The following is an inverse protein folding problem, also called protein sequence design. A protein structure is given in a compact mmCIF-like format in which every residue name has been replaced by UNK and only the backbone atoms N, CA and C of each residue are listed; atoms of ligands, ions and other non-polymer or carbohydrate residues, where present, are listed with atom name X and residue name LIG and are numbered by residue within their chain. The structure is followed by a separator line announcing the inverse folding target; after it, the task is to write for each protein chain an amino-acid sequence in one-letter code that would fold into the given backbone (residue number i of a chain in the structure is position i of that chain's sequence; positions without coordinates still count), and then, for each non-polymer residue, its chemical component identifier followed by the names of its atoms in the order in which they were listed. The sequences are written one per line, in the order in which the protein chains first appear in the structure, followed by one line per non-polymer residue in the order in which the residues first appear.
data_IF_947243885851
#
_entry.id   IF_947243885851
#
_cell.length_a   1.000
_cell.length_b   1.000
_cell.length_c   1.000
_cell.angle_alpha   90.00
_cell.angle_beta   90.00
_cell.angle_gamma   90.00
#
_symmetry.space_group_name_H-M   'P 1'
#
loop_
_entity.id
_entity.type
_entity.pdbx_description
1 polymer ?
#
# COMPACT_ATOMS: atom_id res chain seq x y z
N UNK A 1 25.04 16.39 25.18
CA UNK A 1 23.68 15.62 25.65
C UNK A 1 22.59 16.13 26.54
N UNK A 2 21.23 16.45 24.88
CA UNK A 2 20.38 18.16 25.91
C UNK A 2 19.38 16.58 26.85
N UNK A 3 19.32 17.61 27.80
CA UNK A 3 18.18 17.23 29.21
C UNK A 3 17.04 16.84 28.97
N UNK A 4 16.37 17.85 27.92
CA UNK A 4 14.70 16.96 27.36
C UNK A 4 15.48 15.53 26.59
N UNK A 5 16.29 14.87 26.88
CA UNK A 5 15.58 13.47 26.45
C UNK A 5 15.57 12.55 27.39
N UNK A 6 16.52 12.64 28.67
CA UNK A 6 15.76 11.71 29.42
C UNK A 6 14.45 12.12 30.20
N UNK A 7 13.89 12.83 30.54
CA UNK A 7 12.84 13.11 30.44
C UNK A 7 11.54 12.97 29.43
N UNK A 8 11.80 12.66 28.28
CA UNK A 8 10.95 12.10 27.19
C UNK A 8 11.13 10.56 26.87
N UNK A 9 12.13 10.19 27.23
CA UNK A 9 12.72 8.78 27.00
C UNK A 9 11.51 7.90 28.75
N UNK A 10 11.78 9.00 29.19
CA UNK A 10 10.71 8.26 31.00
C UNK A 10 9.20 8.31 30.53
N UNK A 11 8.88 9.64 29.99
CA UNK A 11 7.64 9.92 29.30
C UNK A 11 6.95 9.29 28.57
N UNK A 12 8.16 8.28 27.47
CA UNK A 12 7.47 7.22 26.51
C UNK A 12 7.12 6.32 26.88
N UNK A 13 8.73 5.61 27.84
CA UNK A 13 8.39 4.10 28.73
C UNK A 13 7.24 4.16 29.40
N UNK A 14 6.94 5.02 30.21
CA UNK A 14 5.55 5.57 30.97
C UNK A 14 4.72 5.28 29.95
N UNK A 15 4.21 6.02 29.19
CA UNK A 15 2.85 5.75 28.30
C UNK A 15 2.30 4.59 27.69
N UNK A 16 3.99 3.61 27.76
CA UNK A 16 3.80 2.20 26.97
C UNK A 16 3.54 1.62 27.83
N UNK A 17 4.04 1.82 29.30
CA UNK A 17 3.84 0.92 31.15
C UNK A 17 2.59 1.04 31.23
N UNK A 18 1.66 2.22 30.55
CA UNK A 18 -0.20 2.83 31.16
C UNK A 18 -0.54 2.37 30.16
N UNK A 19 -0.33 1.63 29.04
CA UNK A 19 -1.31 1.46 27.97
C UNK A 19 -1.93 2.16 27.11
N UNK A 20 -1.16 3.57 27.00
CA UNK A 20 -1.87 4.80 26.71
C UNK A 20 -1.70 5.14 24.83
N UNK A 21 -0.28 4.64 24.46
CA UNK A 21 -0.10 4.11 23.18
C UNK A 21 -1.49 2.82 22.32
N UNK A 22 -2.43 3.57 22.08
CA UNK A 22 -2.80 2.99 20.75
C UNK A 22 -1.95 2.98 19.44
N UNK A 23 -1.56 1.63 19.44
CA UNK A 23 -0.79 1.41 18.20
C UNK A 23 -1.98 0.81 17.43
N UNK A 24 -1.96 1.87 15.96
CA UNK A 24 -3.31 1.26 15.50
C UNK A 24 -3.41 0.79 14.46
N UNK A 25 -2.10 -0.70 14.41
CA UNK A 25 -2.29 -2.08 13.96
C UNK A 25 -2.29 -2.83 14.96
N UNK A 26 -3.16 -3.52 15.75
CA UNK A 26 -3.20 -4.59 16.26
C UNK A 26 -3.26 -6.04 15.93
N UNK A 27 -2.10 -6.16 14.76
CA UNK A 27 -2.16 -7.23 14.31
C UNK A 27 -0.01 -7.52 13.99
N UNK A 28 0.63 -6.63 14.74
CA UNK A 28 1.78 -7.04 15.22
C UNK A 28 2.57 -7.36 16.33
N UNK A 29 1.33 -7.59 17.36
CA UNK A 29 1.51 -7.78 18.92
C UNK A 29 0.83 -8.73 19.22
N UNK A 30 1.86 -10.44 19.62
CA UNK A 30 0.70 -11.17 19.94
C UNK A 30 -0.07 -10.91 21.39
N UNK A 31 -1.40 -11.48 21.36
CA UNK A 31 -1.98 -11.31 22.82
C UNK A 31 -1.44 -12.28 24.17
N UNK A 32 -0.25 -12.85 23.90
CA UNK A 32 0.12 -13.45 25.29
C UNK A 32 1.05 -12.78 26.01
N UNK A 33 1.46 -11.45 25.66
CA UNK A 33 2.34 -10.35 26.34
C UNK A 33 1.82 -10.17 27.70
N UNK A 34 2.09 -11.17 28.85
CA UNK A 34 1.78 -10.79 30.12
C UNK A 34 2.88 -9.77 30.42
N UNK A 35 2.12 -8.17 31.29
CA UNK A 35 2.86 -7.15 31.47
C UNK A 35 3.56 -7.19 32.59
N UNK A 36 4.21 -7.96 32.70
CA UNK A 36 5.39 -7.99 34.41
C UNK A 36 6.70 -9.02 34.17
N UNK A 37 7.22 -8.77 33.46
CA UNK A 37 8.50 -9.04 33.32
C UNK A 37 8.89 -8.77 32.03
N UNK A 38 9.10 -7.29 31.27
CA UNK A 38 10.06 -6.62 30.52
C UNK A 38 10.94 -5.55 30.96
N UNK A 39 12.26 -6.89 31.20
CA UNK A 39 13.33 -6.56 31.63
C UNK A 39 14.08 -6.20 30.12
N UNK A 40 14.46 -4.69 30.13
CA UNK A 40 14.96 -4.23 28.59
C UNK A 40 16.78 -4.43 28.88
N UNK A 41 17.26 -5.93 28.22
CA UNK A 41 18.43 -5.72 28.15
C UNK A 41 19.12 -5.03 27.08
N UNK A 42 19.82 -4.34 27.33
CA UNK A 42 20.56 -2.82 26.36
C UNK A 42 22.06 -3.64 26.41
N UNK A 43 22.36 -4.44 26.74
CA UNK A 43 23.26 -5.43 26.38
C UNK A 43 23.26 -6.08 24.91
N UNK A 44 22.17 -6.57 24.76
CA UNK A 44 21.47 -7.23 23.61
C UNK A 44 21.10 -6.41 22.43
N UNK A 45 21.82 -5.90 21.39
CA UNK A 45 21.73 -5.19 20.37
C UNK A 45 20.17 -5.55 19.66
N UNK A 46 19.60 -6.61 19.64
CA UNK A 46 17.99 -6.77 19.51
C UNK A 46 16.92 -5.83 20.34
N UNK A 47 17.09 -5.60 21.40
CA UNK A 47 16.41 -4.95 22.13
C UNK A 47 16.74 -2.98 21.77
N UNK A 48 18.50 -2.90 22.44
CA UNK A 48 18.59 -1.62 21.44
C UNK A 48 18.06 -1.47 20.44
N UNK A 49 17.97 -1.76 19.24
CA UNK A 49 17.77 -2.11 18.18
C UNK A 49 15.72 -1.78 17.97
N UNK A 50 14.98 -2.69 18.92
CA UNK A 50 13.49 -2.54 19.08
C UNK A 50 13.65 -0.77 19.75
N UNK A 51 14.12 -0.25 20.82
CA UNK A 51 13.68 0.32 21.23
C UNK A 51 14.29 1.84 20.47
N UNK A 52 15.31 1.89 20.04
CA UNK A 52 15.71 2.79 18.99
C UNK A 52 14.61 2.90 18.23
N UNK A 53 14.08 1.98 17.08
CA UNK A 53 13.04 1.84 16.30
C UNK A 53 11.51 2.44 16.24
N UNK A 54 11.63 2.00 17.60
CA UNK A 54 9.65 2.57 18.04
C UNK A 54 10.05 3.53 19.20
N UNK A 55 11.26 4.03 19.48
CA UNK A 55 11.24 5.89 19.83
C UNK A 55 11.71 6.40 18.66
N UNK A 56 11.96 6.43 17.65
CA UNK A 56 12.50 7.31 16.14
C UNK A 56 10.85 7.54 15.38
N UNK A 57 10.19 6.08 15.67
CA UNK A 57 8.49 5.90 15.15
C UNK A 57 7.68 7.10 15.81
N UNK A 58 8.14 6.87 17.33
CA UNK A 58 7.29 7.70 18.11
C UNK A 58 7.43 9.38 17.90
N UNK A 59 8.85 9.78 17.48
CA UNK A 59 9.27 10.98 17.50
C UNK A 59 8.63 11.40 15.65
N UNK A 60 8.69 10.63 15.22
CA UNK A 60 8.31 11.38 13.94
C UNK A 60 6.58 11.25 13.75
N UNK A 61 6.24 10.31 14.72
CA UNK A 61 4.30 10.60 14.53
C UNK A 61 4.55 11.82 15.19
N UNK A 62 5.23 12.16 16.41
CA UNK A 62 5.05 13.54 17.30
C UNK A 62 4.60 14.67 16.43
N UNK A 63 6.12 14.75 15.58
CA UNK A 63 6.36 15.50 14.83
C UNK A 63 5.94 16.12 13.64
N UNK A 64 5.21 14.73 13.14
CA UNK A 64 3.92 14.78 12.12
C UNK A 64 2.37 15.07 13.05
N UNK A 65 2.37 15.07 13.93
CA UNK A 65 1.07 15.95 14.58
C UNK A 65 1.34 17.38 14.68
N UNK A 66 2.44 17.94 14.89
CA UNK A 66 3.14 18.79 15.35
C UNK A 66 3.16 19.95 14.10
N UNK A 67 3.28 19.55 12.62
CA UNK A 67 3.02 19.85 11.60
C UNK A 67 2.21 20.17 11.24
N UNK A 68 1.20 19.01 11.30
CA UNK A 68 -0.31 19.59 11.28
C UNK A 68 -1.34 20.19 11.89
N UNK A 69 -0.82 20.39 12.75
CA UNK A 69 -1.26 21.56 13.67
C UNK A 69 -0.75 22.56 12.97
N UNK A 70 0.71 22.64 12.81
CA UNK A 70 1.26 24.30 12.35
C UNK A 70 0.69 24.68 11.09
N UNK A 71 0.55 23.45 10.30
CA UNK A 71 -0.27 23.96 8.75
C UNK A 71 -1.34 24.65 8.99
N UNK A 72 -2.49 24.94 9.90
CA UNK A 72 -3.68 25.64 10.23
C UNK A 72 -3.52 27.02 10.33
N UNK A 73 -2.01 27.28 10.75
CA UNK A 73 -2.08 28.40 10.52
C UNK A 73 -1.12 29.32 9.39
N UNK A 74 -1.23 30.66 9.19
CA UNK A 74 -0.93 31.30 7.26
C UNK A 74 0.73 31.42 7.41
N UNK A 75 1.12 32.07 9.01
CA UNK A 75 2.51 32.15 9.19
C UNK A 75 3.12 31.87 10.30
N UNK A 76 4.49 31.74 10.64
CA UNK A 76 5.20 31.66 11.58
C UNK A 76 4.71 32.17 13.07
N UNK A 77 4.81 33.03 12.96
CA UNK A 77 4.39 34.16 13.63
C UNK A 77 3.09 33.85 14.51
N UNK A 78 1.71 33.40 13.90
CA UNK A 78 0.49 33.32 13.71
C UNK A 78 0.42 32.37 15.01
N UNK A 79 1.68 31.18 14.16
CA UNK A 79 2.03 29.62 15.16
C UNK A 79 2.37 29.91 16.36
N UNK A 80 3.47 31.17 16.41
CA UNK A 80 4.22 31.23 17.54
C UNK A 80 3.28 31.47 19.03
N UNK A 81 1.97 32.28 18.36
CA UNK A 81 0.97 32.76 19.28
C UNK A 81 0.22 31.84 20.23
N UNK A 82 -0.40 30.73 18.99
CA UNK A 82 -0.69 29.91 19.55
C UNK A 82 -0.23 28.14 19.84
N UNK A 83 0.36 28.30 21.09
CA UNK A 83 1.29 27.08 21.27
C UNK A 83 0.63 25.74 21.06
N UNK A 84 1.01 24.43 20.57
CA UNK A 84 -0.04 23.25 20.61
C UNK A 84 0.12 22.58 22.35
N UNK A 85 -0.85 22.00 23.05
CA UNK A 85 -1.40 22.29 23.98
C UNK A 85 -0.48 20.89 25.07
N UNK A 86 -0.12 20.00 24.00
CA UNK A 86 0.82 19.13 24.49
C UNK A 86 2.08 19.11 23.88
N UNK A 87 2.49 20.67 24.42
CA UNK A 87 4.22 20.75 23.70
C UNK A 87 4.37 21.97 24.58
N UNK A 88 5.86 22.28 25.31
CA UNK A 88 6.27 23.09 26.00
C UNK A 88 6.22 24.55 24.45
N UNK A 89 6.46 25.76 25.48
CA UNK A 89 6.30 27.22 24.59
C UNK A 89 7.77 26.62 23.55
N UNK A 90 8.66 26.90 24.42
CA UNK A 90 10.08 26.59 23.82
C UNK A 90 10.36 25.39 22.89
N UNK A 91 9.71 24.28 23.35
CA UNK A 91 9.73 23.30 22.00
C UNK A 91 8.94 23.43 21.17
N UNK A 92 7.60 23.89 20.92
CA UNK A 92 7.16 24.72 20.26
C UNK A 92 7.64 25.42 18.86
N UNK A 93 8.46 26.86 19.76
CA UNK A 93 9.29 27.08 18.66
C UNK A 93 10.43 26.76 18.18
N UNK A 94 11.15 25.69 18.93
CA UNK A 94 11.73 25.23 17.91
C UNK A 94 11.21 24.77 16.83
N UNK A 95 10.54 23.54 16.94
CA UNK A 95 9.68 22.93 15.94
C UNK A 95 9.11 23.79 14.68
N UNK A 96 8.65 25.16 15.18
CA UNK A 96 8.28 26.22 14.66
C UNK A 96 8.98 26.58 13.40
N UNK A 97 10.46 26.78 14.23
CA UNK A 97 12.06 26.69 13.31
C UNK A 97 12.22 26.18 12.32
N UNK A 98 11.87 24.60 12.98
CA UNK A 98 12.34 23.52 12.34
C UNK A 98 11.58 23.22 10.92
N UNK A 99 10.23 23.65 11.34
CA UNK A 99 9.47 23.35 9.95
C UNK A 99 9.23 24.47 9.16
N UNK A 100 10.06 25.71 9.28
CA UNK A 100 10.29 27.18 8.47
C UNK A 100 11.48 26.63 7.97
N UNK A 101 12.48 26.05 8.16
CA UNK A 101 13.91 25.83 7.62
C UNK A 101 13.74 25.23 6.56
N UNK A 102 14.64 25.68 5.56
CA UNK A 102 14.95 25.79 4.45
C UNK A 102 15.47 24.31 3.72
N UNK A 103 15.86 23.88 4.69
CA UNK A 103 16.12 22.11 4.73
C UNK A 103 15.18 21.46 4.67
N UNK A 104 14.25 21.61 5.64
CA UNK A 104 13.28 20.66 5.82
C UNK A 104 11.91 20.98 4.54
N UNK A 105 11.92 22.29 4.08
CA UNK A 105 10.92 22.79 3.04
C UNK A 105 11.70 21.78 1.36
N UNK A 106 12.81 22.29 1.87
CA UNK A 106 13.44 21.09 0.43
C UNK A 106 13.08 19.77 0.37
N UNK A 107 12.96 19.36 1.68
CA UNK A 107 12.84 17.89 1.65
C UNK A 107 11.47 17.54 1.59
N UNK A 108 10.46 18.08 2.01
CA UNK A 108 8.95 18.25 1.94
C UNK A 108 8.28 18.18 0.70
N UNK A 109 9.19 19.31 0.07
CA UNK A 109 8.82 19.53 -1.53
C UNK A 109 9.07 18.12 -2.29
N UNK A 110 11.01 17.64 -2.18
CA UNK A 110 10.92 16.47 -2.80
C UNK A 110 9.81 15.32 -2.39
N UNK A 111 9.94 15.12 -1.17
CA UNK A 111 9.06 13.90 -0.58
C UNK A 111 7.53 13.92 -1.53
N UNK A 112 7.15 15.12 -1.29
CA UNK A 112 5.64 15.40 -2.77
C UNK A 112 5.97 14.92 -3.63
N UNK A 113 6.76 15.60 -4.70
CA UNK A 113 7.51 14.69 -5.99
C UNK A 113 7.55 13.66 -6.19
N UNK A 114 8.28 12.75 -5.14
CA UNK A 114 8.43 11.74 -5.41
C UNK A 114 7.22 10.15 -5.09
N UNK A 115 6.10 11.25 -4.01
CA UNK A 115 4.82 10.85 -3.80
C UNK A 115 4.17 10.70 -5.48
N UNK A 116 4.17 11.58 -5.96
CA UNK A 116 2.88 12.27 -7.64
C UNK A 116 3.83 11.26 -8.54
N UNK A 117 5.05 11.06 -8.64
CA UNK A 117 5.70 9.78 -9.22
C UNK A 117 5.27 8.14 -9.01
N UNK A 118 4.64 7.96 -7.80
CA UNK A 118 4.58 6.59 -7.27
C UNK A 118 3.32 5.98 -8.18
N UNK A 119 2.58 5.69 -9.07
CA UNK A 119 2.20 5.19 -10.23
C UNK A 119 1.20 3.61 -9.86
N UNK A 120 1.68 2.46 -9.08
CA UNK A 120 1.26 1.60 -8.39
C UNK A 120 2.11 1.43 -7.15
N UNK A 121 0.77 1.63 -6.65
CA UNK A 121 0.94 1.03 -5.02
C UNK A 121 1.22 -0.70 -4.45
N UNK A 122 1.86 -0.93 -3.95
CA UNK A 122 2.66 -2.19 -3.96
C UNK A 122 1.83 -2.88 -2.77
N UNK A 123 1.05 -3.67 -2.61
CA UNK A 123 0.49 -4.77 -1.36
C UNK A 123 1.06 -4.53 0.11
N UNK A 124 2.32 -4.37 -0.39
CA UNK A 124 3.72 -4.52 0.58
C UNK A 124 3.54 -3.29 1.55
N UNK A 125 2.78 -1.71 0.70
CA UNK A 125 2.17 -0.64 1.76
C UNK A 125 3.41 0.21 1.48
N UNK A 126 3.60 1.23 2.91
CA UNK A 126 5.11 1.54 3.17
C UNK A 126 6.41 1.01 3.07
N UNK A 127 6.59 -0.46 3.09
CA UNK A 127 7.13 -1.04 3.40
C UNK A 127 8.68 -0.65 2.26
N UNK A 128 9.57 -0.19 2.07
CA UNK A 128 10.56 -0.25 1.44
C UNK A 128 11.40 -1.91 1.10
N UNK A 129 11.53 -2.18 -0.46
CA UNK A 129 12.21 -3.51 -0.81
C UNK A 129 12.98 -3.86 0.25
N UNK A 130 13.77 -3.43 0.89
CA UNK A 130 15.21 -3.76 1.69
C UNK A 130 13.94 -4.02 2.89
N UNK A 131 13.09 -3.64 3.07
CA UNK A 131 12.13 -3.82 4.20
C UNK A 131 11.50 -5.04 4.48
N UNK A 132 11.01 -4.92 3.07
CA UNK A 132 10.45 -6.64 2.55
C UNK A 132 11.11 -7.57 3.29
N UNK A 133 12.43 -7.59 2.20
CA UNK A 133 13.62 -8.75 2.05
C UNK A 133 13.91 -9.04 4.03
N UNK A 134 13.88 -7.66 4.62
CA UNK A 134 14.15 -8.10 5.88
C UNK A 134 13.17 -9.09 6.84
N UNK A 135 12.37 -8.72 6.11
CA UNK A 135 10.83 -9.27 7.11
C UNK A 135 10.67 -10.57 6.73
N UNK A 136 11.05 -11.05 5.14
CA UNK A 136 10.89 -12.38 5.05
C UNK A 136 12.26 -13.33 5.61
N UNK A 137 13.22 -12.42 5.84
CA UNK A 137 14.26 -13.05 6.14
C UNK A 137 13.84 -13.61 7.64
N UNK A 138 13.19 -12.53 8.65
CA UNK A 138 13.27 -12.37 9.81
C UNK A 138 11.93 -13.84 9.91
N UNK A 139 10.91 -13.97 9.12
CA UNK A 139 9.91 -14.84 8.94
C UNK A 139 10.39 -16.29 9.25
N UNK A 140 11.31 -16.89 7.93
CA UNK A 140 12.46 -17.63 7.77
C UNK A 140 13.17 -17.92 8.76
N UNK A 141 13.50 -17.56 9.64
CA UNK A 141 14.71 -17.61 11.00
C UNK A 141 13.90 -18.14 11.50
N UNK A 142 12.83 -17.75 12.06
CA UNK A 142 11.60 -18.14 12.76
C UNK A 142 10.72 -19.30 12.93
N UNK A 143 10.70 -19.98 11.44
CA UNK A 143 10.29 -21.18 10.75
C UNK A 143 11.34 -22.38 10.46
N UNK A 144 12.64 -21.63 10.78
CA UNK A 144 13.81 -22.80 10.99
C UNK A 144 14.27 -22.80 12.43
N UNK A 145 13.73 -21.83 13.54
CA UNK A 145 13.72 -22.02 14.87
C UNK A 145 12.75 -23.10 15.55
N UNK A 146 11.56 -23.14 14.74
CA UNK A 146 10.33 -23.66 15.34
C UNK A 146 9.87 -24.75 14.57
N UNK A 147 10.69 -25.52 13.72
CA UNK A 147 10.88 -26.42 12.93
C UNK A 147 10.95 -27.60 14.11
N UNK A 148 10.23 -27.86 14.59
CA UNK A 148 10.00 -29.46 14.97
C UNK A 148 9.87 -30.63 14.52
N UNK A 149 10.49 -31.39 13.81
CA UNK A 149 10.48 -32.85 12.83
C UNK A 149 9.24 -32.97 12.91
N UNK A 150 8.43 -33.12 11.28
CA UNK A 150 7.17 -33.13 10.69
C UNK A 150 7.24 -34.92 11.50
N UNK A 151 6.15 -35.11 11.55
CA UNK A 151 5.50 -36.46 11.73
C UNK A 151 5.67 -37.46 10.93
N UNK A 152 5.77 -39.02 10.72
CA UNK A 152 6.01 -39.43 9.63
C UNK A 152 4.78 -39.43 8.78
N UNK A 153 4.91 -39.43 6.90
CA UNK A 153 3.74 -39.14 6.12
C UNK A 153 3.10 -40.35 6.06
N UNK A 154 2.09 -40.85 6.95
CA UNK A 154 1.02 -41.99 6.78
C UNK A 154 -0.21 -41.36 6.89
N UNK A 155 -0.57 -39.95 6.94
CA UNK A 155 -1.93 -39.61 7.17
C UNK A 155 -2.76 -37.69 5.84
N UNK A 156 -1.13 -37.65 5.24
CA UNK A 156 -1.44 -36.27 4.38
C UNK A 156 -1.97 -36.95 2.88
N UNK A 157 -1.71 -38.35 2.84
CA UNK A 157 -1.54 -37.94 1.30
C UNK A 157 -3.08 -38.13 0.50
N UNK A 158 -4.12 -38.57 1.44
CA UNK A 158 -4.69 -38.83 0.68
C UNK A 158 -5.84 -37.47 0.89
N UNK A 159 -5.70 -36.52 1.86
CA UNK A 159 -6.63 -34.88 1.50
C UNK A 159 -5.39 -34.10 0.31
N UNK A 160 -4.47 -34.63 0.06
CA UNK A 160 -3.36 -34.06 -0.91
C UNK A 160 -4.38 -34.32 -2.35
N UNK A 161 -4.56 -35.64 -2.50
CA UNK A 161 -5.21 -35.93 -4.09
C UNK A 161 -6.40 -35.19 -4.05
N UNK A 162 -7.13 -35.06 -3.17
CA UNK A 162 -8.80 -34.61 -3.27
C UNK A 162 -8.79 -32.85 -3.48
N UNK A 163 -7.59 -32.45 -2.70
CA UNK A 163 -7.58 -31.26 -3.18
C UNK A 163 -6.82 -30.91 -4.65
N UNK A 164 -6.01 -32.09 -5.36
CA UNK A 164 -5.71 -31.59 -6.49
C UNK A 164 -6.83 -31.90 -7.69
N UNK A 165 -7.58 -33.14 -7.16
CA UNK A 165 -8.74 -33.37 -7.99
C UNK A 165 -9.54 -32.44 -8.24
N UNK A 166 -10.13 -31.29 -6.84
CA UNK A 166 -10.88 -30.72 -7.12
C UNK A 166 -10.27 -28.90 -7.72
N UNK A 167 -8.98 -29.07 -7.88
CA UNK A 167 -8.14 -27.48 -8.95
C UNK A 167 -8.05 -27.69 -10.08
N UNK A 168 -7.98 -29.31 -10.66
CA UNK A 168 -8.38 -29.86 -11.86
C UNK A 168 -9.65 -29.73 -12.49
N UNK A 169 -10.74 -30.11 -11.58
CA UNK A 169 -12.16 -29.63 -12.31
C UNK A 169 -12.15 -27.82 -12.36
N UNK A 170 -11.79 -27.24 -11.14
CA UNK A 170 -12.31 -25.66 -11.40
C UNK A 170 -11.47 -24.88 -13.05
N UNK A 171 -10.19 -25.65 -13.36
CA UNK A 171 -9.68 -25.58 -14.11
C UNK A 171 -10.59 -25.71 -15.75
N UNK A 172 -10.76 -26.43 -15.65
CA UNK A 172 -11.98 -27.22 -16.78
C UNK A 172 -12.93 -26.43 -16.76
N UNK A 173 -13.91 -26.05 -15.67
CA UNK A 173 -14.73 -25.47 -15.66
C UNK A 173 -14.57 -23.82 -16.28
N UNK A 174 -13.16 -23.40 -15.65
CA UNK A 174 -12.77 -21.99 -16.36
C UNK A 174 -12.37 -22.05 -17.89
N UNK A 175 -12.39 -22.98 -18.07
CA UNK A 175 -11.62 -22.97 -19.63
C UNK A 175 -12.84 -22.97 -20.29
N UNK A 176 -13.71 -23.30 -20.10
CA UNK A 176 -15.29 -23.46 -20.59
C UNK A 176 -15.92 -22.54 -20.43
N UNK A 177 -15.76 -21.67 -19.45
CA UNK A 177 -16.85 -20.51 -19.55
C UNK A 177 -16.01 -19.51 -20.26
N UNK A 178 -14.56 -19.63 -20.50
CA UNK A 178 -14.08 -18.64 -21.32
C UNK A 178 -14.22 -18.89 -23.03
N UNK A 179 -14.30 -20.22 -23.10
CA UNK A 179 -14.66 -20.63 -24.62
C UNK A 179 -16.19 -20.18 -25.05
N UNK A 180 -16.90 -20.47 -23.92
CA UNK A 180 -17.99 -19.59 -24.22
C UNK A 180 -18.44 -18.98 -24.59
N UNK A 181 -17.76 -17.36 -23.37
CA UNK A 181 -17.59 -16.39 -24.23
C UNK A 181 -17.25 -15.95 -25.01
N UNK A 182 -16.51 -16.65 -25.15
CA UNK A 182 -15.67 -16.39 -26.86
C UNK A 182 -16.74 -16.46 -27.77
N UNK A 183 -17.04 -17.76 -27.68
CA UNK A 183 -17.90 -17.68 -28.94
C UNK A 183 -18.94 -16.78 -29.25
N UNK A 184 -19.68 -15.86 -27.69
CA UNK A 184 -21.16 -14.35 -27.87
C UNK A 184 -20.09 -13.91 -28.41
N UNK A 185 -19.21 -13.39 -28.39
CA UNK A 185 -18.20 -12.40 -28.64
C UNK A 185 -17.92 -12.45 -30.36
N UNK A 186 -17.72 -13.61 -30.29
CA UNK A 186 -17.28 -13.88 -31.99
C UNK A 186 -18.75 -13.64 -32.51
N UNK A 187 -19.61 -14.24 -32.23
CA UNK A 187 -21.35 -14.02 -32.71
C UNK A 187 -21.89 -13.06 -33.05
N UNK A 188 -21.43 -11.58 -31.76
CA UNK A 188 -21.84 -10.81 -31.70
C UNK A 188 -21.16 -9.73 -33.03
N UNK A 189 -19.75 -9.96 -33.06
CA UNK A 189 -18.80 -9.34 -33.96
C UNK A 189 -19.08 -9.62 -35.33
N UNK A 190 -19.28 -10.80 -35.36
CA UNK A 190 -20.32 -11.63 -37.03
C UNK A 190 -21.74 -10.80 -36.94
N UNK A 191 -22.71 -10.59 -36.29
CA UNK A 191 -23.54 -9.84 -36.54
C UNK A 191 -23.36 -8.54 -36.51
N UNK A 192 -22.66 -7.84 -35.60
CA UNK A 192 -21.76 -6.51 -36.30
C UNK A 192 -21.54 -6.80 -38.23
N UNK A 193 -21.03 -7.20 -38.47
CA UNK A 193 -19.60 -7.31 -39.81
C UNK A 193 -21.55 -7.23 -40.67
N UNK A 194 -21.85 -8.15 -40.37
CA UNK A 194 -23.32 -8.46 -41.50
C UNK A 194 -24.07 -7.57 -41.73
N UNK A 195 -24.52 -6.92 -40.23
CA UNK A 195 -25.15 -5.59 -40.18
C UNK A 195 -24.48 -3.98 -40.93
N UNK A 196 -23.15 -4.13 -41.55
CA UNK A 196 -22.32 -3.28 -41.79
C UNK A 196 -22.06 -3.34 -43.18
N UNK A 197 -22.34 -4.82 -43.28
CA UNK A 197 -22.37 -5.36 -45.00
C UNK A 197 -23.67 -4.76 -45.89
N UNK A 198 -24.65 -5.16 -45.02
CA UNK A 198 -26.39 -4.85 -45.65
C UNK A 198 -26.24 -3.10 -45.35
N UNK A 199 -25.65 -2.61 -44.48
CA UNK A 199 -25.90 -1.07 -45.12
C UNK A 199 -24.45 -0.61 -46.17
N UNK A 200 -23.88 -1.57 -46.56
CA UNK A 200 -22.73 -0.94 -47.39
C UNK A 200 -23.55 -1.49 -48.72
N UNK A 201 -24.48 -2.61 -48.90
CA UNK A 201 -24.97 -2.85 -50.49
C UNK A 201 -26.01 -1.67 -50.77
N UNK A 202 -27.12 -1.69 -49.34
CA UNK A 202 -28.19 -0.71 -49.40
C UNK A 202 -27.25 0.81 -50.01
N UNK A 203 -26.21 1.17 -49.40
CA UNK A 203 -25.37 2.38 -50.23
C UNK A 203 -25.19 2.43 -51.63
N UNK A 204 -24.27 1.35 -52.11
CA UNK A 204 -24.15 0.20 -53.54
C UNK A 204 -25.38 0.48 -54.41
N UNK A 205 -26.06 -0.24 -53.59
CA UNK A 205 -28.10 -0.01 -54.71
C UNK A 205 -27.99 1.31 -55.13
N UNK A 206 -28.50 1.97 -53.97
CA UNK A 206 -28.67 3.33 -54.35
C UNK A 206 -27.67 4.67 -54.76
N UNK A 207 -26.47 4.11 -55.29
CA UNK A 207 -25.51 4.55 -56.02
C UNK A 207 -25.65 4.14 -57.90
N UNK A 208 -26.17 3.02 -57.69
CA UNK A 208 -26.27 2.65 -58.86
C UNK A 208 -27.60 3.29 -59.80
N UNK A 209 -28.47 3.33 -59.09
CA UNK A 209 -29.41 4.20 -59.62
C UNK A 209 -29.02 6.01 -60.29
N UNK A 210 -28.45 6.36 -59.62
CA UNK A 210 -27.78 7.48 -59.94
C UNK A 210 -26.67 7.76 -61.82
N UNK A 211 -25.96 6.24 -61.60
CA UNK A 211 -25.27 6.61 -63.02
C UNK A 211 -25.61 5.43 -64.38
N UNK A 212 -26.93 5.05 -64.28
CA UNK A 212 -27.42 4.72 -65.50
C UNK A 212 -28.28 5.68 -66.46
N UNK A 213 -28.47 7.15 -65.69
CA UNK A 213 -29.09 7.98 -66.87
C UNK A 213 -27.89 8.92 -67.33
N UNK A 214 -26.82 8.26 -68.02
CA UNK A 214 -25.70 9.19 -68.53
C UNK A 214 -25.22 8.81 -69.97
N UNK A 215 -26.16 8.07 -70.94
CA UNK A 215 -25.46 7.75 -71.94
C UNK A 215 -26.44 8.14 -73.14
N UNK A 216 -26.62 9.38 -73.67
CA UNK A 216 -27.23 9.43 -75.31
C UNK A 216 -26.66 10.65 -75.98
N UNK A 217 -25.52 10.69 -76.74
CA UNK A 217 -25.45 11.18 -77.71
C UNK A 217 -24.35 10.98 -78.28
N UNK A 218 -24.33 10.24 -79.69
CA UNK A 218 -23.23 10.39 -81.34
C UNK A 218 -23.77 9.31 -81.70
N UNK A 219 -24.42 9.69 -83.06
CA UNK A 219 -23.82 10.64 -84.34
C UNK A 219 -24.97 11.52 -85.40
N UNK A 220 -24.15 12.65 -85.73
CA UNK A 220 -24.79 12.59 -87.07
C UNK A 220 -23.47 13.01 -87.67
#
# INVERSE_FOLDING_TARGET
MDKSWVYEKNRFVDNLRRGRLSCRNAYDFPAWIRMDQFDLDYTRHEDVRTVVETMMTARRTHRNRMHAYFKKFPSKEAALLKPHPDTTEEQWKELCDLFTSEAFMKRSEQNKKNRSKLTVNHAAGSRSFQRTRACMERMDAFQRKTAVKPPPSSTLTTQSSDLQHQLAKARDEIEAMRAAREKDLQEFAKKQAEMEATLRDHRESSGWSRSASGWSRRSA
#
